data_IF_225231714065
#
_entry.id   IF_225231714065
#
_cell.length_a   1.000
_cell.length_b   1.000
_cell.length_c   1.000
_cell.angle_alpha   90.00
_cell.angle_beta   90.00
_cell.angle_gamma   90.00
#
_symmetry.space_group_name_H-M   'P 1'
#
loop_
_entity.id
_entity.type
_entity.pdbx_description
1 polymer ?
#
# COMPACT_ATOMS: atom_id res chain seq x y z
N UNK A 1 -18.74 -8.44 -8.62
CA UNK A 1 -16.89 -8.70 -8.53
C UNK A 1 -15.85 -7.73 -9.00
N UNK A 2 -16.26 -7.60 -10.20
CA UNK A 2 -15.27 -6.52 -11.23
C UNK A 2 -15.66 -5.21 -10.51
N UNK A 3 -16.94 -4.68 -9.92
CA UNK A 3 -16.88 -3.38 -9.48
C UNK A 3 -16.14 -3.34 -7.67
N UNK A 4 -16.18 -4.43 -7.28
CA UNK A 4 -16.00 -4.72 -6.31
C UNK A 4 -14.43 -4.46 -6.15
N UNK A 5 -13.54 -4.98 -6.67
CA UNK A 5 -12.61 -5.03 -7.12
C UNK A 5 -11.34 -3.66 -7.59
N UNK A 6 -12.58 -2.88 -8.34
CA UNK A 6 -12.31 -1.53 -8.50
C UNK A 6 -12.39 -0.63 -7.35
N UNK A 7 -13.12 -1.07 -7.09
CA UNK A 7 -13.89 -0.26 -5.18
C UNK A 7 -12.79 -0.10 -4.41
N UNK A 8 -12.07 -1.61 -4.12
CA UNK A 8 -11.05 -1.64 -3.36
C UNK A 8 -9.59 -1.16 -4.14
N UNK A 9 -9.87 -1.17 -5.04
CA UNK A 9 -8.69 -0.57 -5.83
C UNK A 9 -8.47 0.62 -5.49
N UNK A 10 -9.42 1.62 -6.36
CA UNK A 10 -9.60 2.79 -6.26
C UNK A 10 -9.42 3.71 -4.78
N UNK A 11 -9.66 2.91 -3.92
CA UNK A 11 -9.49 3.09 -1.92
C UNK A 11 -8.23 3.07 -1.84
N UNK A 12 -7.67 1.75 -2.29
CA UNK A 12 -5.96 1.63 -2.13
C UNK A 12 -5.60 2.54 -2.40
N UNK A 13 -5.70 3.17 -3.61
CA UNK A 13 -4.57 4.14 -4.36
C UNK A 13 -4.56 5.40 -4.03
N UNK A 14 -5.94 6.02 -3.16
CA UNK A 14 -6.27 7.03 -2.17
C UNK A 14 -5.18 7.08 -1.25
N UNK A 15 -5.31 6.08 -0.70
CA UNK A 15 -4.92 5.96 0.94
C UNK A 15 -3.38 5.97 0.21
N UNK A 16 -2.92 4.88 -0.51
CA UNK A 16 -1.49 4.92 -0.27
C UNK A 16 -0.76 6.40 -1.57
N UNK A 17 -1.97 6.89 -2.51
CA UNK A 17 -1.13 8.43 -2.73
C UNK A 17 -0.74 9.17 -1.69
N UNK A 18 -2.08 9.50 -0.53
CA UNK A 18 -1.73 10.40 0.13
C UNK A 18 -0.22 9.74 1.14
N UNK A 19 -0.95 8.80 1.93
CA UNK A 19 0.49 8.20 2.48
C UNK A 19 2.37 8.26 2.13
N UNK A 20 1.90 8.17 0.75
CA UNK A 20 2.77 7.72 0.25
C UNK A 20 3.81 9.13 -0.38
N UNK A 21 2.79 10.06 -0.63
CA UNK A 21 3.08 11.19 -0.93
C UNK A 21 3.86 12.19 0.80
N UNK A 22 3.01 11.82 1.29
CA UNK A 22 3.20 12.64 2.70
C UNK A 22 4.85 12.16 3.23
N UNK A 23 5.28 10.70 2.65
CA UNK A 23 6.82 10.03 3.03
C UNK A 23 7.53 11.07 2.15
N UNK A 24 7.28 11.25 1.12
CA UNK A 24 8.48 12.12 0.04
C UNK A 24 7.96 13.81 -0.03
N UNK A 25 6.98 14.30 0.65
CA UNK A 25 7.29 15.33 1.01
C UNK A 25 7.18 16.07 2.48
N UNK A 26 7.05 15.26 3.30
CA UNK A 26 7.44 15.64 4.72
C UNK A 26 8.99 14.84 4.96
N UNK A 27 9.57 15.94 6.00
CA UNK A 27 10.13 15.01 6.88
C UNK A 27 10.28 14.27 7.67
N UNK A 28 11.54 13.67 8.32
CA UNK A 28 11.46 12.47 9.48
C UNK A 28 10.21 12.80 10.61
N UNK A 29 10.84 14.10 10.80
CA UNK A 29 10.33 14.47 12.45
C UNK A 29 9.52 15.21 12.04
N UNK A 30 8.60 15.81 10.78
CA UNK A 30 7.40 15.92 10.54
C UNK A 30 6.30 14.70 10.72
N UNK A 31 6.66 13.70 10.17
CA UNK A 31 5.89 12.42 10.17
C UNK A 31 5.98 12.11 11.51
N UNK A 32 7.20 12.15 12.43
CA UNK A 32 6.92 11.19 13.73
C UNK A 32 5.81 12.27 14.64
N UNK A 33 5.75 13.40 14.23
CA UNK A 33 5.08 14.53 15.25
C UNK A 33 3.25 14.44 14.75
N UNK A 34 3.57 13.84 14.04
CA UNK A 34 1.59 14.18 13.15
C UNK A 34 0.89 12.88 14.09
N UNK A 35 1.12 11.73 14.38
CA UNK A 35 0.46 10.76 15.44
C UNK A 35 1.21 9.63 16.23
N UNK A 36 0.58 9.30 17.45
CA UNK A 36 1.13 8.55 17.53
C UNK A 36 1.17 7.05 16.72
N UNK A 37 0.66 6.87 15.94
CA UNK A 37 0.97 5.73 14.87
C UNK A 37 1.69 5.95 14.20
N UNK A 38 2.68 6.94 13.90
CA UNK A 38 3.45 7.72 12.80
C UNK A 38 5.24 7.27 13.90
N UNK A 39 4.76 6.62 15.08
CA UNK A 39 6.53 6.04 16.03
C UNK A 39 7.29 5.67 15.42
N UNK A 40 6.66 4.70 13.90
CA UNK A 40 7.56 3.46 13.77
C UNK A 40 8.61 4.19 12.62
N UNK A 41 8.10 5.43 12.11
CA UNK A 41 9.59 6.04 11.43
C UNK A 41 10.91 6.88 12.53
N UNK A 42 10.55 6.50 13.92
CA UNK A 42 11.86 6.67 14.35
C UNK A 42 13.00 5.20 13.74
N UNK A 43 12.35 4.23 13.78
CA UNK A 43 13.07 3.00 13.15
C UNK A 43 14.04 2.77 11.84
N UNK A 44 13.20 4.02 10.94
CA UNK A 44 13.91 4.26 9.76
C UNK A 44 14.48 5.37 9.39
N UNK A 45 15.37 5.33 8.81
CA UNK A 45 16.63 6.69 8.07
C UNK A 45 15.40 7.25 7.05
N UNK A 46 15.81 8.47 7.02
CA UNK A 46 14.96 9.93 6.21
C UNK A 46 14.82 9.25 4.48
N UNK A 47 16.19 8.55 4.24
CA UNK A 47 16.54 8.03 2.91
C UNK A 47 15.17 6.50 2.57
N UNK A 48 14.74 5.99 3.91
CA UNK A 48 14.60 4.42 3.73
C UNK A 48 13.00 5.07 3.89
N UNK A 49 12.36 6.03 4.63
CA UNK A 49 10.99 6.49 4.39
C UNK A 49 10.73 7.44 3.09
N UNK A 50 11.60 7.46 2.44
CA UNK A 50 11.08 8.20 1.22
C UNK A 50 11.07 6.97 0.16
N UNK A 51 12.21 5.93 -0.09
CA UNK A 51 12.01 5.10 -0.71
C UNK A 51 10.79 4.38 -0.25
N UNK A 52 9.88 3.81 0.82
CA UNK A 52 9.08 3.20 1.04
C UNK A 52 7.64 4.43 0.53
N UNK A 53 7.62 5.76 0.35
CA UNK A 53 6.91 6.68 -0.09
C UNK A 53 6.71 6.52 -1.38
N UNK A 54 7.74 6.78 -2.43
CA UNK A 54 7.73 6.34 -3.56
C UNK A 54 7.40 5.02 -4.01
N UNK A 55 7.45 3.84 -3.37
CA UNK A 55 7.06 2.48 -3.49
C UNK A 55 5.55 2.77 -3.85
N UNK A 56 5.14 3.19 -2.23
CA UNK A 56 3.57 3.60 -1.96
C UNK A 56 3.26 3.86 -3.24
N UNK A 57 3.71 5.76 -3.62
CA UNK A 57 3.25 6.25 -5.10
C UNK A 57 3.12 5.74 -5.96
N UNK A 58 4.10 4.34 -6.39
CA UNK A 58 4.49 3.49 -7.89
C UNK A 58 3.11 2.67 -7.57
N UNK A 59 2.99 1.89 -6.62
CA UNK A 59 1.97 1.10 -6.17
C UNK A 59 0.26 1.43 -6.74
N UNK A 60 -0.07 2.50 -5.87
CA UNK A 60 -1.03 3.31 -6.22
C UNK A 60 -1.54 3.52 -7.69
N UNK A 61 -0.38 3.85 -8.26
CA UNK A 61 -0.51 4.38 -9.85
C UNK A 61 -0.66 3.03 -10.65
N UNK A 62 -0.01 2.15 -10.26
CA UNK A 62 -0.27 0.52 -10.85
C UNK A 62 -1.30 -0.07 -10.24
N UNK A 63 -2.36 0.11 -9.11
CA UNK A 63 -3.61 -0.35 -8.61
C UNK A 63 -4.50 0.25 -9.93
N UNK A 64 -4.68 1.45 -10.56
CA UNK A 64 -5.33 1.87 -11.32
C UNK A 64 -5.26 1.98 -12.74
N UNK A 65 -4.09 2.58 -12.84
CA UNK A 65 -3.90 3.42 -14.14
C UNK A 65 -4.07 2.26 -15.19
N UNK A 66 -2.81 1.44 -14.99
CA UNK A 66 -2.29 0.07 -16.17
C UNK A 66 -4.19 0.06 -16.60
N UNK A 67 -5.11 -0.15 -15.86
CA UNK A 67 -6.63 -0.84 -16.45
C UNK A 67 -7.27 0.34 -16.72
N UNK A 68 -7.14 1.60 -16.60
CA UNK A 68 -8.08 2.34 -16.74
C UNK A 68 -7.27 2.84 -18.16
N UNK A 69 -6.53 2.90 -18.31
CA UNK A 69 -5.50 2.79 -19.73
C UNK A 69 -5.62 2.16 -20.87
N UNK A 70 -5.93 0.69 -20.18
CA UNK A 70 -5.65 -0.74 -21.19
C UNK A 70 -4.48 -0.58 -21.64
N UNK A 71 -3.38 -0.40 -20.85
CA UNK A 71 -1.79 -0.59 -20.83
C UNK A 71 -1.51 -1.20 -19.64
N UNK A 72 -1.27 -3.11 -20.30
CA UNK A 72 -0.32 -3.64 -19.39
C UNK A 72 -1.32 -4.08 -17.99
N UNK A 73 -2.58 -4.32 -18.49
CA UNK A 73 -3.28 -4.49 -16.97
C UNK A 73 -2.91 -5.92 -15.97
N UNK A 74 -1.77 -6.49 -16.48
CA UNK A 74 -1.04 -7.24 -15.52
C UNK A 74 -0.07 -6.75 -13.96
N UNK A 75 0.02 -5.25 -14.57
CA UNK A 75 0.84 -4.66 -13.54
C UNK A 75 -0.26 -4.07 -12.18
N UNK A 76 -1.32 -4.62 -12.42
CA UNK A 76 -2.57 -4.47 -10.87
C UNK A 76 -2.67 -5.41 -10.02
N UNK A 77 -2.51 -6.48 -10.93
CA UNK A 77 -2.06 -7.58 -9.94
C UNK A 77 -0.44 -7.35 -9.49
N UNK A 78 0.43 -7.02 -10.36
CA UNK A 78 1.28 -6.39 -9.58
C UNK A 78 1.79 -5.91 -8.65
N UNK A 79 1.38 -4.87 -8.60
CA UNK A 79 1.61 -3.24 -7.68
C UNK A 79 0.49 -4.08 -6.43
N UNK A 80 -0.47 -4.94 -6.13
CA UNK A 80 -1.28 -5.30 -5.42
C UNK A 80 -0.38 -6.16 -4.60
N UNK A 81 0.65 -7.18 -4.92
CA UNK A 81 1.85 -7.95 -4.62
C UNK A 81 2.28 -6.86 -3.65
N UNK A 82 3.05 -6.44 -4.17
CA UNK A 82 4.14 -5.21 -3.76
C UNK A 82 3.69 -4.63 -2.88
N UNK A 83 2.19 -4.17 -2.49
CA UNK A 83 1.42 -3.51 -1.39
C UNK A 83 1.34 -4.77 -0.14
N UNK A 84 1.15 -5.92 -0.51
CA UNK A 84 1.14 -6.60 0.58
C UNK A 84 2.03 -6.76 1.19
N UNK A 85 3.64 -6.96 0.51
CA UNK A 85 4.94 -7.10 1.10
C UNK A 85 5.15 -6.03 1.73
N UNK A 86 4.92 -4.71 1.70
CA UNK A 86 4.91 -3.41 2.57
C UNK A 86 4.24 -3.78 3.58
N UNK A 87 2.71 -4.04 3.41
CA UNK A 87 1.74 -4.07 4.60
C UNK A 87 2.58 -5.11 5.81
N UNK A 88 2.79 -6.47 5.34
CA UNK A 88 3.70 -7.34 5.83
C UNK A 88 5.14 -7.19 6.59
N UNK A 89 5.59 -6.04 5.97
CA UNK A 89 7.02 -5.55 6.76
C UNK A 89 6.33 -4.43 7.92
N UNK A 90 5.54 -3.64 7.21
CA UNK A 90 4.70 -2.60 8.51
C UNK A 90 4.34 -3.28 9.62
N UNK A 91 3.38 -4.88 9.16
CA UNK A 91 2.89 -5.25 10.63
C UNK A 91 4.05 -6.13 11.49
N UNK A 92 5.27 -6.24 10.60
CA UNK A 92 5.98 -7.13 11.43
C UNK A 92 6.70 -5.55 11.92
N UNK A 93 7.09 -4.42 11.96
CA UNK A 93 7.59 -3.76 12.72
C UNK A 93 6.46 -3.35 13.98
N UNK A 94 5.26 -3.34 13.78
CA UNK A 94 4.55 -2.85 14.70
C UNK A 94 4.89 -3.96 16.10
N UNK A 95 4.99 -5.54 15.43
CA UNK A 95 4.88 -6.59 16.87
C UNK A 95 6.20 -6.17 17.02
N UNK A 96 7.27 -6.07 16.67
CA UNK A 96 8.63 -5.10 17.07
C UNK A 96 8.95 -4.38 17.91
N UNK A 97 7.99 -2.98 17.77
CA UNK A 97 7.74 -2.44 18.64
C UNK A 97 6.56 -1.94 19.98
N UNK A 98 5.97 -3.64 19.67
CA UNK A 98 4.87 -3.68 20.66
C UNK A 98 3.54 -2.83 20.44
N UNK A 99 3.25 -2.36 19.37
CA UNK A 99 1.90 -1.21 18.59
C UNK A 99 1.10 -2.18 18.11
N UNK A 100 0.84 -2.65 18.86
CA UNK A 100 -0.70 -4.26 18.28
C UNK A 100 -1.89 -2.99 18.26
N UNK A 101 -2.17 -1.98 18.21
CA UNK A 101 -3.95 -1.84 18.44
C UNK A 101 -3.34 -0.89 16.84
N UNK A 102 -2.03 -0.32 16.55
CA UNK A 102 -2.01 -0.14 15.54
C UNK A 102 -1.79 -0.92 14.53
N UNK A 103 -1.32 -2.43 14.45
CA UNK A 103 -1.36 -3.13 13.56
C UNK A 103 -2.28 -3.78 12.96
N UNK A 104 -3.89 -3.38 13.17
CA UNK A 104 -4.93 -3.56 12.88
C UNK A 104 -5.07 -3.28 11.43
N UNK A 105 -4.83 -1.77 11.47
CA UNK A 105 -5.17 -0.60 10.14
C UNK A 105 -4.14 -1.36 8.85
N UNK A 106 -3.01 -2.01 9.14
CA UNK A 106 -2.05 -2.79 8.51
C UNK A 106 -2.67 -4.23 8.15
N UNK A 107 -3.47 -4.61 8.87
CA UNK A 107 -3.62 -6.02 8.61
C UNK A 107 -5.41 -6.21 7.76
N UNK A 108 -5.92 -4.70 7.87
CA UNK A 108 -6.59 -4.45 6.91
C UNK A 108 -6.62 -4.10 5.78
N UNK A 109 -5.42 -3.22 5.10
CA UNK A 109 -5.31 -2.85 3.88
C UNK A 109 -4.00 -3.89 3.45
N UNK A 110 -3.68 -5.01 4.40
CA UNK A 110 -3.30 -6.34 3.96
C UNK A 110 -4.06 -7.13 3.14
N UNK A 111 -5.33 -7.24 3.94
CA UNK A 111 -6.14 -8.13 3.73
C UNK A 111 -6.91 -7.40 1.98
N UNK A 112 -6.95 -6.01 2.17
CA UNK A 112 -7.91 -5.35 1.07
C UNK A 112 -6.97 -5.42 -0.41
N UNK A 113 -5.41 -5.62 -0.11
CA UNK A 113 -4.47 -5.64 -1.40
C UNK A 113 -4.59 -7.08 -1.68
N UNK A 114 -4.58 -8.20 -0.91
CA UNK A 114 -4.29 -9.50 -1.09
C UNK A 114 -5.83 -9.89 -1.94
N UNK A 115 -7.51 -9.20 -1.51
CA UNK A 115 -8.46 -9.37 -2.32
C UNK A 115 -8.06 -9.04 -3.62
N UNK A 116 -7.90 -7.64 -4.12
CA UNK A 116 -6.94 -7.25 -5.16
C UNK A 116 -6.00 -8.21 -6.29
N UNK A 117 -5.26 -8.61 -5.22
CA UNK A 117 -4.05 -9.65 -6.02
C UNK A 117 -4.84 -10.94 -6.44
N UNK A 118 -5.49 -11.48 -5.72
CA UNK A 118 -6.52 -12.60 -5.66
C UNK A 118 -7.31 -12.31 -7.26
N UNK A 119 -7.70 -11.24 -7.22
CA UNK A 119 -9.43 -11.34 -8.28
C UNK A 119 -8.74 -10.63 -9.53
N UNK A 120 -7.56 -10.50 -9.32
CA UNK A 120 -6.92 -9.60 -10.54
C UNK A 120 -5.90 -10.52 -11.00
N UNK A 121 -5.11 -12.08 -10.55
CA UNK A 121 -4.39 -12.48 -11.14
C UNK A 121 -5.03 -13.74 -11.15
N UNK A 122 -6.01 -14.60 -10.56
CA UNK A 122 -6.39 -16.08 -10.86
C UNK A 122 -7.86 -15.92 -10.41
N UNK A 123 -8.56 -15.03 -9.87
CA UNK A 123 -10.12 -15.06 -9.87
C UNK A 123 -10.52 -14.53 -11.17
N UNK A 124 -11.89 -14.67 -11.18
CA UNK A 124 -12.98 -14.49 -12.20
C UNK A 124 -12.93 -13.63 -13.19
N UNK A 125 -11.84 -12.05 -12.29
CA UNK A 125 -12.01 -11.51 -13.31
C UNK A 125 -10.64 -10.69 -13.12
N UNK A 126 -9.25 -11.87 -13.49
CA UNK A 126 -8.00 -11.92 -13.75
C UNK A 126 -7.71 -11.02 -14.59
N UNK A 127 -6.93 -10.43 -14.46
CA UNK A 127 -5.59 -9.74 -16.08
C UNK A 127 -4.66 -10.29 -16.40
N UNK A 128 -4.73 -11.41 -16.29
CA UNK A 128 -3.54 -12.57 -16.52
C UNK A 128 -3.96 -13.45 -17.94
N UNK A 129 -5.22 -13.73 -17.63
CA UNK A 129 -5.45 -14.46 -18.71
C UNK A 129 -5.89 -14.04 -20.05
#
# INVERSE_FOLDING_TARGET
>A
MNLALWIVAGVLAAAYLFSGGGKLLLTKEKIISMSASAGWAEDFSAGSIKTIGALEVLAAVGLVLPAALDIAPVLVPLAALGLMMIMAGAALTRIRRHELKYMAADLVYLALATFVAWGRLIGPESFVR
#
